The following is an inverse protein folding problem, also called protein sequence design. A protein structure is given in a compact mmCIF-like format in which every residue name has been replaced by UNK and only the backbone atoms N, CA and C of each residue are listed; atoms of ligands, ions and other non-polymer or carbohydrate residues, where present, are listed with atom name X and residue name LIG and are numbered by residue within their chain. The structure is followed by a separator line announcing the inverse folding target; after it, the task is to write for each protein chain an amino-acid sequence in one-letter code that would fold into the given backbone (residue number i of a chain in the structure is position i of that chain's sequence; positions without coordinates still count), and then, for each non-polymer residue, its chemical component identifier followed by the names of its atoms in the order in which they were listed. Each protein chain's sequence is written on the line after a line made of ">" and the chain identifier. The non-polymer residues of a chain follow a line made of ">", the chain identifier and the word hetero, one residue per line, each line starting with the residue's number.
data_IF_264390983554
#
_entry.id   IF_264390983554
#
_cell.length_a   1.000
_cell.length_b   1.000
_cell.length_c   1.000
_cell.angle_alpha   90.00
_cell.angle_beta   90.00
_cell.angle_gamma   90.00
#
_symmetry.space_group_name_H-M   'P 1'
#
loop_
_entity.id
_entity.type
_entity.pdbx_description
1 polymer ?
#
# COMPACT_ATOMS: atom_id res chain seq x y z
N UNK A 1 5.39 -1.94 19.57
CA UNK A 1 5.67 -2.04 17.80
C UNK A 1 4.51 -1.63 17.24
N UNK A 2 4.90 -0.65 15.60
CA UNK A 2 3.59 -0.34 15.09
C UNK A 2 3.49 -1.45 14.69
N UNK A 3 2.20 -1.19 13.72
CA UNK A 3 1.67 -1.85 12.50
C UNK A 3 2.29 -1.86 11.54
N UNK A 4 2.58 -3.18 10.67
CA UNK A 4 3.02 -2.74 8.93
C UNK A 4 2.26 -2.94 8.41
N UNK A 5 1.93 -1.28 8.10
CA UNK A 5 1.05 -0.78 6.80
C UNK A 5 1.26 -1.57 5.83
N UNK A 6 0.39 -1.95 4.73
CA UNK A 6 0.35 -2.12 3.79
C UNK A 6 -0.91 -2.17 2.52
N UNK A 7 -0.21 -0.69 1.60
CA UNK A 7 -0.46 0.06 0.29
C UNK A 7 -1.06 -0.57 -0.76
N UNK A 8 -2.24 -0.66 -1.17
CA UNK A 8 -2.64 -1.03 -2.55
C UNK A 8 -3.38 0.17 -3.14
N UNK A 9 -3.49 0.30 -4.71
CA UNK A 9 -4.64 1.30 -5.23
C UNK A 9 -6.40 0.38 -5.14
N UNK A 10 -6.01 -0.24 -4.45
CA UNK A 10 -7.28 -1.39 -4.29
C UNK A 10 -7.65 -2.57 -3.64
N UNK A 11 -7.98 -3.41 -4.03
CA UNK A 11 -8.48 -4.76 -3.14
C UNK A 11 -7.57 -5.93 -3.28
N UNK A 12 -7.06 -5.53 -4.77
CA UNK A 12 -5.39 -6.33 -5.78
C UNK A 12 -4.41 -6.40 -4.35
N UNK A 13 -4.29 -5.85 -3.33
CA UNK A 13 -2.90 -5.94 -2.28
C UNK A 13 -3.82 -7.32 -1.39
N UNK A 14 -4.84 -7.35 -1.11
CA UNK A 14 -5.13 -8.51 0.27
C UNK A 14 -4.42 -9.91 0.19
N UNK A 15 -4.49 -10.28 -1.28
CA UNK A 15 -3.64 -11.56 -1.84
C UNK A 15 -2.42 -11.27 -1.16
N UNK A 16 -1.92 -10.68 -1.19
CA UNK A 16 -0.12 -10.17 -0.85
C UNK A 16 -0.38 -9.92 1.23
N UNK A 17 -1.46 -9.48 1.58
CA UNK A 17 -1.37 -9.54 3.20
C UNK A 17 -2.06 -10.71 3.22
N UNK A 18 -2.82 -11.40 2.76
CA UNK A 18 -3.13 -12.81 3.39
C UNK A 18 -1.94 -13.51 3.45
N UNK A 19 -0.98 -13.93 2.49
CA UNK A 19 0.30 -14.24 2.45
C UNK A 19 1.29 -13.71 3.34
N UNK A 20 1.39 -12.42 3.88
CA UNK A 20 2.34 -11.85 4.74
C UNK A 20 1.29 -12.50 6.34
N UNK A 21 0.24 -12.30 6.38
CA UNK A 21 -0.17 -12.90 7.50
C UNK A 21 0.41 -14.43 7.34
N UNK A 22 0.17 -15.07 6.68
CA UNK A 22 0.54 -16.44 6.80
C UNK A 22 1.82 -16.73 7.06
N UNK A 23 2.58 -16.26 7.11
CA UNK A 23 4.18 -16.16 6.80
C UNK A 23 4.62 -15.95 8.20
N UNK A 24 4.17 -14.62 8.27
CA UNK A 24 4.65 -13.98 9.29
C UNK A 24 3.38 -13.52 10.15
N UNK A 25 2.50 -14.60 11.13
CA UNK A 25 1.19 -14.38 11.81
C UNK A 25 1.31 -13.72 12.92
N UNK A 26 2.61 -13.44 13.48
CA UNK A 26 3.02 -12.33 15.11
C UNK A 26 3.08 -11.23 14.66
N UNK A 27 3.37 -10.66 13.37
CA UNK A 27 2.51 -9.26 13.31
C UNK A 27 1.24 -8.34 13.20
N UNK A 28 1.17 -7.93 13.18
CA UNK A 28 0.22 -6.80 13.06
C UNK A 28 0.05 -5.94 12.31
N UNK A 29 -0.68 -5.89 11.34
CA UNK A 29 -1.07 -5.23 9.87
C UNK A 29 -2.18 -4.16 9.37
N UNK A 30 -2.24 -3.15 9.24
CA UNK A 30 -2.93 -2.32 8.66
C UNK A 30 -2.99 -2.21 7.45
N UNK A 31 -4.51 -2.53 6.63
CA UNK A 31 -4.42 -2.42 5.22
C UNK A 31 -4.60 -0.98 4.74
N UNK A 32 -4.18 -0.35 3.90
CA UNK A 32 -5.18 0.47 3.08
C UNK A 32 -5.18 0.43 1.77
N UNK A 33 -6.29 0.40 1.35
CA UNK A 33 -6.82 0.64 -0.37
C UNK A 33 -7.35 1.34 -0.66
N UNK A 34 -7.07 2.46 -1.73
CA UNK A 34 -7.21 3.36 -2.15
C UNK A 34 -8.43 3.37 -3.09
N UNK A 35 -9.30 2.47 -3.33
CA UNK A 35 -10.65 2.35 -3.98
C UNK A 35 -11.39 3.87 -4.56
N UNK A 36 -11.06 4.81 -4.23
CA UNK A 36 -11.66 6.01 -4.86
C UNK A 36 -10.95 6.72 -5.73
N UNK A 37 -9.54 6.01 -6.01
CA UNK A 37 -9.01 6.16 -7.39
C UNK A 37 -8.72 5.14 -8.59
N UNK A 38 -9.43 4.21 -7.57
CA UNK A 38 -8.93 2.68 -9.11
C UNK A 38 -9.53 3.46 -10.40
N UNK A 39 -8.70 3.16 -11.15
CA UNK A 39 -8.02 2.16 -11.41
C UNK A 39 -6.49 3.41 -11.37
N UNK A 40 -5.42 2.68 -11.02
CA UNK A 40 -4.27 3.40 -11.15
C UNK A 40 -3.22 3.28 -12.56
N UNK A 41 -3.79 2.29 -13.16
CA UNK A 41 -3.25 1.33 -14.48
C UNK A 41 -3.61 3.58 -15.98
N UNK A 42 -4.45 3.31 -15.63
CA UNK A 42 -4.77 4.85 -16.50
C UNK A 42 -4.50 6.03 -15.75
N UNK A 43 -3.43 6.24 -15.15
CA UNK A 43 -3.42 7.55 -14.66
C UNK A 43 -1.72 7.73 -14.94
N UNK A 44 -1.40 8.87 -14.83
CA UNK A 44 -0.13 9.53 -15.22
C UNK A 44 0.94 9.23 -14.31
N UNK A 45 1.99 8.89 -14.52
CA UNK A 45 3.37 8.59 -13.70
C UNK A 45 3.49 9.68 -12.21
N UNK A 46 2.89 11.22 -12.52
CA UNK A 46 2.42 11.91 -11.66
C UNK A 46 2.05 12.09 -10.92
N UNK A 47 0.61 11.30 -11.18
CA UNK A 47 -0.51 10.91 -10.43
C UNK A 47 -0.54 10.02 -9.64
N UNK A 48 0.13 8.63 -10.02
CA UNK A 48 0.01 7.64 -9.37
C UNK A 48 1.35 7.68 -8.53
N UNK A 49 2.36 8.35 -8.63
CA UNK A 49 3.26 8.92 -7.62
C UNK A 49 2.73 9.73 -6.20
N UNK A 50 2.16 11.00 -6.96
CA UNK A 50 1.33 11.66 -5.14
C UNK A 50 0.33 10.72 -4.60
N UNK A 51 -0.33 10.23 -4.95
CA UNK A 51 -1.49 9.28 -4.52
C UNK A 51 -1.15 8.32 -3.68
N UNK A 52 -0.04 7.65 -4.30
CA UNK A 52 0.90 6.57 -3.63
C UNK A 52 1.56 7.09 -2.48
N UNK A 53 2.14 8.70 -2.22
CA UNK A 53 2.89 9.22 -1.60
C UNK A 53 2.08 9.66 -0.77
N UNK A 54 0.46 10.08 -0.65
CA UNK A 54 -0.31 10.38 0.15
C UNK A 54 -0.62 8.76 0.98
N UNK A 55 -0.80 8.02 0.67
CA UNK A 55 -1.50 6.54 0.97
C UNK A 55 0.05 6.52 1.93
N UNK A 56 0.86 6.25 1.51
CA UNK A 56 2.40 5.73 2.60
C UNK A 56 2.22 6.60 3.86
N UNK A 57 2.63 8.49 3.50
CA UNK A 57 2.12 8.94 4.51
C UNK A 57 1.02 8.83 5.46
N UNK A 58 -0.08 8.92 5.00
CA UNK A 58 -1.06 8.55 5.96
C UNK A 58 -0.78 7.32 6.59
N UNK A 59 -0.30 6.17 6.56
CA UNK A 59 0.04 5.18 6.94
C UNK A 59 1.09 5.52 8.11
N UNK A 60 2.23 5.97 7.72
CA UNK A 60 3.01 6.39 8.47
C UNK A 60 2.49 7.42 9.60
N UNK A 61 1.88 8.14 9.29
CA UNK A 61 0.91 9.04 10.40
C UNK A 61 0.05 8.59 11.26
N UNK A 62 -0.40 7.00 10.91
CA UNK A 62 -1.19 6.53 11.71
C UNK A 62 -0.17 5.75 12.94
N UNK A 63 1.46 5.42 12.54
CA UNK A 63 2.12 4.69 13.29
C UNK A 63 2.78 3.73 13.20
N UNK A 64 2.43 3.42 11.84
CA UNK A 64 3.15 2.24 10.61
C UNK A 64 4.59 3.06 10.56
N UNK A 65 5.59 1.77 11.13
CA UNK A 65 6.98 2.19 11.42
C UNK A 65 7.27 1.77 10.20
N UNK A 66 6.58 1.29 9.11
CA UNK A 66 7.31 0.27 8.25
C UNK A 66 5.50 0.33 7.21
N UNK A 67 6.30 0.51 5.94
CA UNK A 67 4.90 0.27 4.82
C UNK A 67 5.60 -0.57 3.55
N UNK A 68 4.42 -1.58 3.42
CA UNK A 68 4.51 -2.51 1.89
C UNK A 68 3.78 -1.81 1.44
N UNK A 69 4.42 -1.44 -0.15
CA UNK A 69 3.75 -1.47 -0.95
C UNK A 69 3.42 -2.67 -1.90
N UNK A 70 2.14 -2.81 -2.01
CA UNK A 70 1.62 -4.11 -2.68
C UNK A 70 0.54 -4.14 -3.49
N UNK A 71 0.80 -2.69 -4.17
CA UNK A 71 0.13 -2.44 -5.70
C UNK A 71 1.43 -2.72 -6.81
N UNK A 72 1.52 -3.22 -7.83
CA UNK A 72 2.44 -3.58 -9.10
C UNK A 72 2.37 -2.28 -9.46
N UNK A 73 1.49 -1.75 -10.12
CA UNK A 73 1.46 -0.32 -10.56
C UNK A 73 1.83 0.94 -9.65
N UNK A 74 1.54 0.49 -8.63
CA UNK A 74 2.54 1.97 -7.91
C UNK A 74 4.30 1.56 -7.30
N UNK A 75 4.12 0.34 -7.60
CA UNK A 75 5.42 0.04 -7.28
C UNK A 75 6.35 0.02 -8.60
N UNK A 76 5.88 -0.04 -9.74
CA UNK A 76 6.59 0.19 -11.42
C UNK A 76 6.57 1.85 -11.57
N UNK A 77 5.58 2.35 -10.71
CA UNK A 77 5.35 4.21 -11.48
C UNK A 77 5.93 5.14 -10.37
N UNK A 78 6.07 4.47 -8.84
CA UNK A 78 6.34 5.48 -7.76
C UNK A 78 7.65 5.59 -7.16
N UNK A 79 8.44 4.31 -7.22
CA UNK A 79 9.84 3.75 -6.77
C UNK A 79 10.62 4.43 -7.93
N UNK A 80 11.41 5.21 -7.04
CA UNK A 80 12.27 5.74 -7.54
C UNK A 80 13.79 5.42 -7.01
#
# INVERSE_FOLDING_TARGET
>A
MGKIGVFDSGMGGLNILQALRFLMPTYTYCYLGDNARVPYGNRSFDAVYQFTKECVYNLLAEGCPLVIVACNTASAKALR
#
